data_IF_871646755762
#
_entry.id   IF_871646755762
#
_cell.length_a   1.000
_cell.length_b   1.000
_cell.length_c   1.000
_cell.angle_alpha   90.00
_cell.angle_beta   90.00
_cell.angle_gamma   90.00
#
_symmetry.space_group_name_H-M   'P 1'
#
loop_
_entity.id
_entity.type
_entity.pdbx_description
1 polymer ?
#
# COMPACT_ATOMS: atom_id res chain seq x y z
N UNK A 1 -13.45 -20.36 1.83
CA UNK A 1 -13.22 -19.10 2.46
C UNK A 1 -11.96 -18.40 2.63
N UNK A 2 -11.33 -18.83 3.15
CA UNK A 2 -10.04 -18.51 3.29
C UNK A 2 -9.03 -17.84 2.40
N UNK A 3 -9.00 -18.80 1.15
CA UNK A 3 -8.02 -17.91 -0.27
C UNK A 3 -9.10 -16.38 -0.44
N UNK A 4 -10.25 -16.50 -0.39
CA UNK A 4 -10.92 -15.55 -1.15
C UNK A 4 -10.60 -14.11 -0.11
N UNK A 5 -10.63 -14.27 1.25
CA UNK A 5 -10.52 -13.44 1.97
C UNK A 5 -8.73 -12.64 1.83
N UNK A 6 -7.96 -13.50 1.41
CA UNK A 6 -6.44 -13.54 1.01
C UNK A 6 -6.71 -12.72 0.32
N UNK A 7 -7.34 -12.76 -0.52
CA UNK A 7 -7.16 -12.19 -2.47
C UNK A 7 -8.08 -10.43 -1.87
N UNK A 8 -9.08 -11.09 -1.09
CA UNK A 8 -9.76 -9.29 -0.73
C UNK A 8 -8.41 -8.42 -0.01
N UNK A 9 -8.17 -8.89 1.47
CA UNK A 9 -6.79 -8.05 1.83
C UNK A 9 -5.84 -7.93 0.58
N UNK A 10 -5.26 -8.28 -0.07
CA UNK A 10 -4.58 -8.21 -1.50
C UNK A 10 -4.87 -7.30 -2.26
N UNK A 11 -6.11 -7.23 -2.53
CA UNK A 11 -6.71 -6.31 -3.36
C UNK A 11 -7.03 -4.38 -2.93
N UNK A 12 -7.23 -4.92 -1.24
CA UNK A 12 -7.57 -3.71 -0.49
C UNK A 12 -6.27 -3.19 -0.25
N UNK A 13 -5.07 -2.94 -0.29
CA UNK A 13 -3.71 -3.02 0.13
C UNK A 13 -3.39 -2.43 -1.22
N UNK A 14 -3.65 -3.03 -2.48
CA UNK A 14 -3.11 -1.87 -3.54
C UNK A 14 -4.21 -1.45 -3.36
N UNK A 15 -5.30 -1.15 -3.21
CA UNK A 15 -6.76 -0.06 -3.38
C UNK A 15 -5.67 1.37 -2.52
N UNK A 16 -5.25 0.62 -1.49
CA UNK A 16 -4.59 1.92 -0.36
C UNK A 16 -3.21 2.54 -1.42
N UNK A 17 -2.65 1.60 -1.88
CA UNK A 17 -1.46 1.84 -2.55
C UNK A 17 -1.41 2.98 -3.88
N UNK A 18 -2.61 2.80 -4.74
CA UNK A 18 -3.23 3.48 -5.53
C UNK A 18 -3.90 5.02 -4.83
N UNK A 19 -4.17 4.68 -3.95
CA UNK A 19 -4.58 5.90 -3.11
C UNK A 19 -3.37 7.18 -2.67
N UNK A 20 -2.57 6.53 -2.07
CA UNK A 20 -1.27 7.10 -1.80
C UNK A 20 -0.58 7.53 -3.03
N UNK A 21 -0.83 6.78 -4.41
CA UNK A 21 0.04 7.39 -5.56
C UNK A 21 -1.03 8.33 -6.13
N UNK A 22 -2.35 8.46 -5.72
CA UNK A 22 -3.26 9.93 -6.15
C UNK A 22 -3.19 10.90 -5.25
N UNK A 23 -2.00 10.53 -4.43
CA UNK A 23 -2.37 12.20 -3.01
C UNK A 23 -3.46 11.96 -2.35
N UNK A 24 -4.19 10.66 -2.37
CA UNK A 24 -5.60 11.32 -1.74
C UNK A 24 -5.43 10.56 -0.59
N UNK A 25 -4.50 9.10 -0.19
CA UNK A 25 -4.25 9.05 1.41
C UNK A 25 -3.06 8.91 1.67
N UNK A 26 -2.47 10.14 0.95
CA UNK A 26 -0.92 10.64 1.94
C UNK A 26 -1.09 10.84 3.01
N UNK A 27 -1.58 11.30 3.40
CA UNK A 27 -1.96 11.32 5.15
C UNK A 27 -2.13 10.13 6.23
N UNK A 28 -2.27 8.74 5.65
CA UNK A 28 -1.67 7.89 6.21
C UNK A 28 -0.54 7.59 6.42
N UNK A 29 0.10 7.97 5.63
CA UNK A 29 2.00 8.35 5.49
C UNK A 29 2.45 9.34 5.69
N UNK A 30 1.50 9.81 5.79
CA UNK A 30 2.22 11.29 6.45
C UNK A 30 2.26 11.61 7.92
N UNK A 31 1.22 10.56 8.48
CA UNK A 31 0.74 10.44 9.81
C UNK A 31 2.22 9.79 10.93
N UNK A 32 2.54 8.82 10.02
CA UNK A 32 3.76 8.31 10.68
C UNK A 32 5.20 8.56 10.22
N UNK A 33 4.97 9.90 9.50
CA UNK A 33 6.37 10.45 8.74
C UNK A 33 6.11 11.82 9.32
N UNK A 34 5.62 12.42 9.85
CA UNK A 34 5.31 14.01 10.08
C UNK A 34 6.19 14.28 11.70
N UNK A 35 6.73 12.99 12.40
CA UNK A 35 7.83 13.21 13.35
C UNK A 35 9.01 12.66 13.15
N UNK A 36 9.31 12.37 11.89
CA UNK A 36 10.45 12.33 11.36
C UNK A 36 11.33 13.09 10.05
N UNK A 37 10.20 13.47 9.23
CA UNK A 37 10.68 13.74 7.74
C UNK A 37 10.48 14.82 7.13
N UNK A 38 10.70 15.73 7.16
CA UNK A 38 10.17 17.30 6.40
C UNK A 38 9.85 16.41 5.17
N UNK A 39 9.94 15.35 4.13
CA UNK A 39 10.15 14.78 2.97
C UNK A 39 8.97 15.42 2.19
N UNK A 40 9.22 15.07 0.71
CA UNK A 40 9.23 16.18 -0.65
C UNK A 40 7.74 15.03 -0.67
N UNK A 41 6.39 15.04 -0.45
CA UNK A 41 5.29 14.20 -0.32
C UNK A 41 5.19 13.57 -1.72
N UNK A 42 6.29 14.21 -2.84
CA UNK A 42 5.88 13.86 -4.02
C UNK A 42 6.62 12.14 -4.32
N UNK A 43 7.30 12.24 -3.11
CA UNK A 43 8.70 11.31 -3.38
C UNK A 43 7.93 10.27 -2.76
N UNK A 44 7.38 10.85 -1.20
CA UNK A 44 7.01 9.72 -0.56
C UNK A 44 5.77 9.30 -0.77
N UNK A 45 4.97 10.09 -1.23
CA UNK A 45 3.83 9.28 -2.31
C UNK A 45 3.69 7.81 -3.03
N UNK A 46 4.97 8.16 -4.19
CA UNK A 46 5.65 7.22 -5.01
C UNK A 46 6.55 6.44 -4.39
N UNK A 47 7.34 6.86 -3.36
CA UNK A 47 7.50 5.29 -2.57
C UNK A 47 6.25 4.27 -2.15
N UNK A 48 6.11 4.87 -1.34
CA UNK A 48 4.98 4.05 -0.58
C UNK A 48 3.69 3.50 -1.12
N UNK A 49 3.51 4.28 -2.16
CA UNK A 49 2.50 3.94 -2.88
C UNK A 49 2.72 2.83 -3.87
N UNK A 50 4.12 2.80 -4.20
CA UNK A 50 4.84 1.41 -4.94
C UNK A 50 5.01 0.37 -4.27
N UNK A 51 5.47 0.66 -2.72
CA UNK A 51 5.53 -0.53 -2.04
C UNK A 51 4.30 -0.98 -1.63
N UNK A 52 3.44 -0.24 -1.39
CA UNK A 52 1.70 -1.08 -0.88
C UNK A 52 1.41 -1.77 -2.02
N UNK A 53 1.24 -1.57 -3.34
CA UNK A 53 1.14 -2.51 -4.64
C UNK A 53 1.69 -3.58 -4.73
N UNK A 54 3.27 -3.59 -4.77
CA UNK A 54 4.25 -4.72 -4.88
C UNK A 54 3.66 -5.41 -3.39
N UNK A 55 3.63 -5.23 -2.36
CA UNK A 55 3.34 -5.60 -1.16
C UNK A 55 1.16 -6.54 -1.12
N UNK A 56 0.90 -5.66 -1.33
CA UNK A 56 -0.45 -6.49 -2.01
C UNK A 56 -0.31 -7.32 -2.98
N UNK A 57 -0.07 -7.21 -4.16
CA UNK A 57 0.52 -8.06 -5.16
C UNK A 57 1.20 -9.47 -4.35
N UNK A 58 1.78 -9.69 -3.57
CA UNK A 58 2.71 -10.71 -3.06
C UNK A 58 1.38 -11.21 -2.42
N UNK A 59 0.50 -10.51 -1.45
CA UNK A 59 -0.29 -11.09 -0.66
C UNK A 59 -1.00 -11.87 -1.51
N UNK A 60 -1.47 -11.52 -2.49
CA UNK A 60 -2.56 -12.12 -3.51
C UNK A 60 -1.95 -13.51 -3.99
N UNK A 61 -0.48 -13.77 -4.59
CA UNK A 61 0.24 -14.77 -4.99
C UNK A 61 0.18 -15.64 -3.63
N UNK A 62 -0.07 -15.09 -2.44
CA UNK A 62 0.66 -16.13 -1.25
C UNK A 62 -0.40 -17.66 -1.22
N UNK A 63 -1.82 -17.56 -1.46
CA UNK A 63 -2.76 -18.76 -1.47
C UNK A 63 -2.55 -19.93 -3.13
N UNK A 64 -1.67 -19.19 -3.91
CA UNK A 64 -1.17 -20.07 -4.70
C UNK A 64 -0.03 -21.01 -4.59
N UNK A 65 1.01 -20.65 -3.40
CA UNK A 65 1.93 -21.49 -3.19
C UNK A 65 2.03 -21.81 -2.10
N UNK A 66 0.82 -21.90 -1.57
CA UNK A 66 0.62 -22.87 -0.48
C UNK A 66 -0.80 -24.00 -0.66
#
# INVERSE_FOLDING_TARGET
MEIIMTIFIGVFIMFIGLLVLKKKALFLVNVVLWNGVTGNEKWLSRIFGTILLVVGFFVILLPFFM
#
